data_IF_601173756275
#
_entry.id   IF_601173756275
#
_cell.length_a   1.000
_cell.length_b   1.000
_cell.length_c   1.000
_cell.angle_alpha   90.00
_cell.angle_beta   90.00
_cell.angle_gamma   90.00
#
_symmetry.space_group_name_H-M   'P 1'
#
loop_
_entity.id
_entity.type
_entity.pdbx_description
1 polymer ?
#
# COMPACT_ATOMS: atom_id res chain seq x y z
N UNK A 1 -9.90 13.78 97.35
CA UNK A 1 -10.37 12.98 96.17
C UNK A 1 -10.24 13.62 95.30
N UNK A 2 -9.54 13.49 94.14
CA UNK A 2 -8.65 14.54 93.21
C UNK A 2 -9.93 13.89 91.97
N UNK A 3 -10.08 14.83 90.85
CA UNK A 3 -10.65 13.92 89.46
C UNK A 3 -10.01 15.00 88.66
N UNK A 4 -9.18 14.37 87.72
CA UNK A 4 -8.35 14.49 87.24
C UNK A 4 -9.04 14.56 85.67
N UNK A 5 -9.12 15.72 85.12
CA UNK A 5 -10.13 15.53 83.58
C UNK A 5 -8.82 15.40 82.55
N UNK A 6 -8.98 14.50 81.76
CA UNK A 6 -7.95 14.54 80.43
C UNK A 6 -8.88 14.79 79.40
N UNK A 7 -7.99 16.04 78.94
CA UNK A 7 -9.04 16.77 77.37
C UNK A 7 -8.36 15.54 76.52
N UNK A 8 -9.29 15.51 75.72
CA UNK A 8 -8.76 14.72 74.59
C UNK A 8 -8.82 15.73 73.11
N UNK A 9 -7.70 16.48 72.74
CA UNK A 9 -7.25 16.96 71.26
C UNK A 9 -7.49 16.35 70.00
N UNK A 10 -8.80 15.88 69.27
CA UNK A 10 -9.16 15.76 68.55
C UNK A 10 -8.37 16.49 66.97
N UNK A 11 -7.29 16.19 66.36
CA UNK A 11 -6.54 16.86 65.69
C UNK A 11 -7.13 16.08 64.33
N UNK A 12 -8.09 17.10 63.40
CA UNK A 12 -8.83 16.63 61.89
C UNK A 12 -7.53 16.92 60.94
N UNK A 13 -7.31 15.95 60.44
CA UNK A 13 -6.35 16.18 59.24
C UNK A 13 -7.16 16.14 57.95
N UNK A 14 -7.22 17.65 57.47
CA UNK A 14 -7.95 17.48 56.40
C UNK A 14 -7.27 17.37 54.70
N UNK A 15 -7.29 15.97 54.48
CA UNK A 15 -7.07 15.57 53.05
C UNK A 15 -7.46 16.29 51.80
N UNK A 16 -6.84 17.50 51.40
CA UNK A 16 -7.18 18.19 50.56
C UNK A 16 -6.66 17.30 49.00
N UNK A 17 -7.74 16.52 49.11
CA UNK A 17 -7.80 16.00 47.08
C UNK A 17 -7.77 17.16 46.54
N UNK A 18 -6.30 16.56 45.53
CA UNK A 18 -6.21 17.70 44.54
C UNK A 18 -6.87 16.45 43.43
N UNK A 19 -8.07 16.76 43.37
CA UNK A 19 -8.49 15.80 41.41
C UNK A 19 -8.12 16.80 40.72
N UNK A 20 -6.87 16.10 40.04
CA UNK A 20 -6.25 16.22 39.00
C UNK A 20 -7.28 16.33 37.76
N UNK A 21 -7.81 17.21 37.05
CA UNK A 21 -8.89 16.66 36.63
C UNK A 21 -7.95 16.74 34.82
N UNK A 22 -7.93 15.61 34.67
CA UNK A 22 -7.54 14.87 33.43
C UNK A 22 -8.27 15.45 32.74
N UNK A 23 -8.12 16.09 31.35
CA UNK A 23 -8.12 16.53 30.30
C UNK A 23 -8.11 15.90 29.37
N UNK A 24 -8.99 15.16 29.27
CA UNK A 24 -8.68 14.64 27.88
C UNK A 24 -8.00 15.12 26.92
N UNK A 25 -6.70 15.32 26.26
CA UNK A 25 -6.23 15.74 25.64
C UNK A 25 -6.90 15.49 24.54
N UNK A 26 -6.94 16.86 23.71
CA UNK A 26 -7.88 16.71 22.09
C UNK A 26 -6.84 16.13 21.29
N UNK A 27 -7.60 14.71 20.23
CA UNK A 27 -7.08 13.74 19.49
C UNK A 27 -6.32 14.66 18.59
N UNK A 28 -5.20 14.43 17.99
CA UNK A 28 -4.47 14.32 17.39
C UNK A 28 -5.35 13.96 16.20
N UNK A 29 -5.65 14.72 15.14
CA UNK A 29 -6.55 15.06 13.85
C UNK A 29 -5.64 14.19 12.87
N UNK A 30 -6.23 13.30 12.39
CA UNK A 30 -5.07 12.36 11.32
C UNK A 30 -6.30 12.04 9.97
N UNK A 31 -5.20 11.94 8.44
CA UNK A 31 -6.25 11.83 7.35
C UNK A 31 -5.10 10.14 7.20
N UNK A 32 -5.49 9.23 6.27
CA UNK A 32 -5.13 8.37 5.71
C UNK A 32 -6.03 7.92 4.11
N UNK A 33 -4.52 7.42 3.42
CA UNK A 33 -5.33 7.65 1.85
C UNK A 33 -6.32 7.06 1.82
N UNK A 34 -6.38 5.67 2.33
CA UNK A 34 -7.33 4.49 2.13
C UNK A 34 -7.32 3.50 3.54
N UNK A 35 -8.12 2.35 3.36
CA UNK A 35 -8.79 1.95 4.58
C UNK A 35 -7.54 1.15 5.03
N UNK A 36 -6.72 0.90 4.66
CA UNK A 36 -5.85 -0.79 5.05
C UNK A 36 -4.89 0.46 6.29
N UNK A 37 -4.33 1.90 5.27
CA UNK A 37 -3.86 2.51 5.95
C UNK A 37 -3.92 3.02 7.45
N UNK A 38 -5.54 3.74 7.21
CA UNK A 38 -6.13 3.80 8.14
C UNK A 38 -6.84 2.89 9.46
N UNK A 39 -6.72 1.83 8.88
CA UNK A 39 -6.92 0.83 10.07
C UNK A 39 -5.46 0.67 10.65
N UNK A 40 -4.48 0.80 10.25
CA UNK A 40 -2.69 0.58 10.56
C UNK A 40 -2.61 1.53 11.57
N UNK A 41 -3.03 3.40 11.43
CA UNK A 41 -2.59 4.40 11.85
C UNK A 41 -3.65 4.14 13.52
N UNK A 42 -4.67 3.61 12.91
CA UNK A 42 -5.88 3.77 14.14
C UNK A 42 -5.31 2.69 15.44
N UNK A 43 -4.71 1.56 15.12
CA UNK A 43 -4.83 0.20 15.64
C UNK A 43 -2.74 1.07 16.20
N UNK A 44 -2.20 1.72 15.49
CA UNK A 44 -1.13 2.31 16.41
C UNK A 44 -1.36 3.44 17.14
N UNK A 45 -2.08 4.64 16.67
CA UNK A 45 -2.27 5.73 17.26
C UNK A 45 -3.73 5.34 18.60
N UNK A 46 -4.06 4.60 18.69
CA UNK A 46 -4.97 4.19 19.54
C UNK A 46 -6.37 5.32 20.10
N UNK A 47 -6.62 5.47 21.03
CA UNK A 47 -7.33 6.41 21.64
C UNK A 47 -6.91 8.01 21.36
N UNK A 48 -5.78 8.20 20.86
CA UNK A 48 -4.82 9.31 20.92
C UNK A 48 -5.37 10.03 19.82
N UNK A 49 -5.85 9.23 18.84
CA UNK A 49 -5.81 9.74 17.50
C UNK A 49 -7.89 9.78 16.91
N UNK A 50 -7.49 10.93 15.88
CA UNK A 50 -9.06 10.49 15.38
C UNK A 50 -8.53 10.60 13.73
N UNK A 51 -8.95 9.23 12.99
CA UNK A 51 -8.24 9.12 12.07
C UNK A 51 -9.91 9.37 10.68
N UNK A 52 -9.59 9.84 9.82
CA UNK A 52 -10.55 10.31 8.62
C UNK A 52 -9.62 9.20 7.43
N UNK A 53 -10.76 8.65 6.95
CA UNK A 53 -9.89 8.07 5.47
C UNK A 53 -10.64 8.31 3.99
N UNK A 54 -9.75 8.55 2.89
CA UNK A 54 -10.07 8.94 2.05
C UNK A 54 -11.06 7.92 1.16
N UNK A 55 -10.53 6.90 1.20
CA UNK A 55 -11.24 5.91 0.47
C UNK A 55 -11.63 4.78 1.36
N UNK A 56 -12.59 5.19 1.78
CA UNK A 56 -13.27 3.87 2.39
C UNK A 56 -12.98 2.39 2.27
N UNK A 57 -14.06 1.23 2.78
CA UNK A 57 -13.99 -0.16 3.06
C UNK A 57 -14.25 -0.19 1.26
N UNK A 58 -13.91 -1.07 0.51
CA UNK A 58 -14.23 -1.70 -0.72
C UNK A 58 -13.81 -0.54 -1.87
N UNK A 59 -13.06 0.09 -1.69
CA UNK A 59 -13.28 1.63 -2.27
C UNK A 59 -11.75 1.44 -3.42
N UNK A 60 -11.98 1.72 -4.82
CA UNK A 60 -10.34 1.41 -5.08
C UNK A 60 -10.06 3.09 -5.28
N UNK A 61 -8.94 3.08 -4.49
CA UNK A 61 -8.04 4.12 -4.59
C UNK A 61 -6.96 4.87 -5.75
N UNK A 62 -6.76 3.88 -7.13
CA UNK A 62 -6.19 4.23 -7.79
C UNK A 62 -7.01 5.35 -8.81
N UNK A 63 -8.48 5.00 -8.68
CA UNK A 63 -9.44 5.51 -9.62
C UNK A 63 -10.03 7.02 -8.83
N UNK A 64 -9.51 6.56 -7.23
CA UNK A 64 -10.36 7.73 -6.56
C UNK A 64 -10.51 9.22 -6.97
N UNK A 65 -11.64 9.99 -7.16
CA UNK A 65 -11.66 10.96 -7.44
C UNK A 65 -11.67 11.87 -6.41
N UNK A 66 -10.74 13.13 -5.57
CA UNK A 66 -11.10 14.17 -4.36
C UNK A 66 -12.21 14.82 -4.69
N UNK A 67 -13.20 14.76 -3.64
CA UNK A 67 -14.07 16.04 -3.66
C UNK A 67 -13.58 16.93 -2.82
N UNK A 68 -14.38 18.59 -3.00
CA UNK A 68 -14.04 19.29 -1.79
C UNK A 68 -14.82 19.31 -0.17
N UNK A 69 -14.91 17.93 -0.26
CA UNK A 69 -15.41 17.65 1.64
C UNK A 69 -14.03 16.93 1.96
N UNK A 70 -13.50 16.14 0.73
CA UNK A 70 -12.16 15.57 0.74
C UNK A 70 -11.08 16.97 1.63
N UNK A 71 -11.06 17.53 0.25
CA UNK A 71 -9.97 18.86 0.70
C UNK A 71 -10.57 19.47 2.23
N UNK A 72 -11.90 19.69 2.28
CA UNK A 72 -12.00 20.23 4.07
C UNK A 72 -11.42 19.34 4.93
N UNK A 73 -11.89 18.03 5.30
CA UNK A 73 -11.08 16.98 5.90
C UNK A 73 -9.53 17.03 5.63
N UNK A 74 -8.96 17.09 4.81
CA UNK A 74 -7.64 17.19 5.07
C UNK A 74 -6.93 18.58 5.51
N UNK A 75 -7.74 19.44 4.95
CA UNK A 75 -7.45 21.02 5.42
C UNK A 75 -7.55 21.27 6.97
N UNK A 76 -8.04 19.86 7.51
CA UNK A 76 -8.83 19.82 8.96
C UNK A 76 -8.11 19.27 9.58
N UNK A 77 -6.87 18.13 9.47
CA UNK A 77 -5.67 17.36 9.87
C UNK A 77 -3.98 18.13 9.90
N UNK A 78 -3.65 17.23 11.15
CA UNK A 78 -2.25 17.12 11.60
C UNK A 78 -1.28 16.32 10.37
N UNK A 79 -1.77 15.53 10.71
CA UNK A 79 -1.06 14.73 9.55
C UNK A 79 -2.06 13.99 8.78
N UNK A 80 -1.47 13.72 7.73
CA UNK A 80 -1.53 12.76 6.49
C UNK A 80 -0.80 11.53 5.99
N UNK A 81 -1.16 10.42 6.15
CA UNK A 81 -0.42 9.28 5.92
C UNK A 81 -1.11 8.94 4.71
N UNK A 82 -0.01 8.90 3.62
CA UNK A 82 -0.27 8.12 2.17
C UNK A 82 1.00 6.71 2.00
N UNK A 83 0.30 5.79 1.31
CA UNK A 83 1.60 4.97 0.55
C UNK A 83 2.61 5.29 0.45
N UNK A 84 2.87 6.25 -0.49
CA UNK A 84 3.78 6.46 -1.47
C UNK A 84 3.67 5.41 -2.72
N UNK A 85 5.43 5.37 -3.48
CA UNK A 85 5.03 4.08 -4.46
C UNK A 85 4.24 4.19 -5.84
N UNK A 86 3.94 5.65 -6.14
CA UNK A 86 2.90 6.44 -7.11
C UNK A 86 1.63 5.72 -7.00
N UNK A 87 1.05 5.08 -5.67
CA UNK A 87 -0.07 4.49 -5.29
C UNK A 87 -1.31 5.44 -5.06
N UNK A 88 -1.21 6.84 -5.16
CA UNK A 88 -1.96 8.15 -4.78
C UNK A 88 -1.88 8.96 -5.64
N UNK A 89 -1.86 8.41 -7.25
CA UNK A 89 -1.97 9.56 -8.55
C UNK A 89 -2.79 10.94 -8.01
N UNK A 90 -3.80 10.84 -7.44
CA UNK A 90 -4.69 12.14 -6.84
C UNK A 90 -3.86 12.72 -5.66
N UNK A 91 -3.29 12.87 -5.29
CA UNK A 91 -2.76 12.93 -4.21
C UNK A 91 -2.23 14.72 -4.03
N UNK A 92 -0.89 14.91 -5.22
CA UNK A 92 -0.30 16.59 -5.14
C UNK A 92 -2.00 17.57 -5.58
N UNK A 93 -2.82 16.82 -6.47
CA UNK A 93 -4.15 17.60 -6.44
C UNK A 93 -4.69 18.18 -5.48
N UNK A 94 -4.77 16.93 -4.10
CA UNK A 94 -5.51 17.32 -3.19
C UNK A 94 -4.99 17.90 -2.22
N UNK A 95 -3.96 17.67 -2.04
CA UNK A 95 -3.13 18.20 -0.94
C UNK A 95 -2.99 20.25 -1.72
N UNK A 96 -2.62 20.63 -2.76
CA UNK A 96 -3.06 21.72 -3.55
C UNK A 96 -4.07 22.63 -3.31
N UNK A 97 -5.07 21.67 -3.29
CA UNK A 97 -6.91 22.65 -3.27
C UNK A 97 -7.52 22.85 -2.16
N UNK A 98 -6.53 22.13 -1.46
CA UNK A 98 -6.89 21.78 0.76
C UNK A 98 -6.44 22.79 1.36
N UNK A 99 -4.89 23.24 0.89
CA UNK A 99 -4.88 24.15 1.42
C UNK A 99 -4.15 23.83 2.66
N UNK A 100 -3.73 22.27 2.39
CA UNK A 100 -3.22 21.28 3.52
C UNK A 100 -1.73 22.19 4.29
N UNK A 101 -1.79 21.77 5.87
CA UNK A 101 -0.78 22.79 6.57
C UNK A 101 -0.14 21.87 7.33
N UNK A 102 -0.81 20.72 7.51
CA UNK A 102 0.06 19.11 8.52
C UNK A 102 1.25 18.97 7.66
N UNK A 103 1.52 17.74 7.87
CA UNK A 103 3.03 17.11 8.12
C UNK A 103 2.25 15.25 6.83
N UNK A 104 2.91 14.90 6.05
CA UNK A 104 2.68 14.04 5.17
C UNK A 104 3.67 13.07 5.28
N UNK A 105 2.97 11.73 5.93
CA UNK A 105 3.93 10.65 6.32
C UNK A 105 3.87 9.23 5.21
N UNK A 106 4.75 9.13 4.77
CA UNK A 106 4.84 8.38 3.54
C UNK A 106 5.17 6.69 4.10
N UNK A 107 4.09 5.66 4.67
CA UNK A 107 3.99 4.67 5.24
C UNK A 107 4.96 3.67 4.47
N UNK A 108 4.94 3.78 3.46
CA UNK A 108 6.40 2.79 2.44
C UNK A 108 7.84 3.02 2.50
N UNK A 109 7.85 4.38 3.33
CA UNK A 109 9.26 4.89 2.88
C UNK A 109 10.09 3.85 3.94
N UNK A 110 11.33 3.27 2.77
CA UNK A 110 12.44 2.49 3.51
C UNK A 110 12.01 1.08 3.28
N UNK A 111 10.84 1.06 2.33
CA UNK A 111 10.49 -0.82 1.88
C UNK A 111 11.55 -0.90 0.71
N UNK A 112 12.16 -1.40 0.09
CA UNK A 112 12.98 -1.99 -1.31
C UNK A 112 11.45 -1.85 -2.65
N UNK A 113 11.59 -1.13 -3.00
CA UNK A 113 10.17 -1.55 -4.29
C UNK A 113 10.49 -2.41 -5.39
N UNK A 114 9.43 -3.41 -5.34
CA UNK A 114 9.60 -4.29 -6.62
C UNK A 114 9.15 -3.78 -7.24
N UNK A 115 10.05 -3.61 -8.72
CA UNK A 115 9.90 -3.51 -10.08
C UNK A 115 8.23 -3.63 -10.53
N UNK A 116 7.80 -2.80 -11.31
CA UNK A 116 6.60 -3.43 -11.94
C UNK A 116 6.99 -4.74 -12.88
N UNK A 117 6.21 -5.81 -12.89
CA UNK A 117 6.65 -6.66 -14.07
C UNK A 117 6.31 -5.94 -15.58
N UNK A 118 7.53 -5.54 -16.02
CA UNK A 118 6.93 -4.67 -17.45
C UNK A 118 7.24 -5.78 -17.98
N UNK A 119 6.05 -5.96 -19.48
CA UNK A 119 5.86 -6.19 -20.72
C UNK A 119 7.88 -6.74 -21.28
N UNK A 120 8.57 -7.43 -20.65
CA UNK A 120 9.28 -8.34 -21.00
C UNK A 120 8.75 -8.38 -22.21
N UNK A 121 8.84 -8.20 -23.59
CA UNK A 121 9.17 -8.57 -24.78
C UNK A 121 10.44 -9.26 -24.84
N UNK A 122 10.15 -10.90 -24.18
CA UNK A 122 11.47 -11.82 -24.97
C UNK A 122 10.85 -11.88 -26.06
N UNK A 123 11.35 -11.06 -27.40
CA UNK A 123 11.52 -11.22 -28.64
C UNK A 123 12.57 -12.33 -28.74
N UNK A 124 12.18 -13.22 -28.82
CA UNK A 124 13.16 -14.39 -29.17
C UNK A 124 13.24 -14.05 -30.94
N UNK A 125 13.97 -13.50 -31.47
CA UNK A 125 14.00 -13.27 -32.49
C UNK A 125 14.66 -14.53 -33.32
N UNK A 126 14.00 -14.98 -33.63
CA UNK A 126 14.42 -16.44 -34.46
C UNK A 126 14.71 -15.94 -35.75
N UNK A 127 16.23 -15.74 -36.19
CA UNK A 127 16.64 -15.29 -37.61
C UNK A 127 16.32 -16.77 -38.39
N UNK A 128 15.15 -16.16 -39.12
CA UNK A 128 14.90 -17.14 -40.83
C UNK A 128 16.04 -15.78 -41.42
N UNK A 129 16.94 -16.53 -42.27
CA UNK A 129 17.54 -15.84 -43.34
C UNK A 129 17.08 -16.39 -44.64
N UNK A 130 16.04 -16.03 -45.36
CA UNK A 130 16.61 -15.25 -46.70
C UNK A 130 16.63 -14.34 -47.16
N UNK A 131 17.58 -15.19 -48.00
CA UNK A 131 18.28 -14.29 -49.47
C UNK A 131 17.68 -13.88 -49.78
N UNK A 132 17.27 -12.61 -50.70
CA UNK A 132 17.42 -12.13 -52.28
C UNK A 132 17.98 -10.75 -52.50
N UNK A 133 18.94 -10.79 -53.36
CA UNK A 133 19.83 -10.07 -54.02
C UNK A 133 19.17 -8.66 -54.74
N UNK A 134 20.29 -7.45 -54.76
CA UNK A 134 20.20 -6.85 -55.90
C UNK A 134 19.68 -5.70 -56.18
N UNK A 135 20.22 -4.54 -56.63
CA UNK A 135 20.32 -3.44 -57.40
C UNK A 135 19.74 -1.78 -56.21
N UNK A 136 20.51 -1.15 -56.70
CA UNK A 136 21.80 -0.38 -57.08
C UNK A 136 21.12 1.08 -57.50
N UNK A 137 21.89 2.20 -56.85
CA UNK A 137 22.14 3.50 -57.60
C UNK A 137 21.48 4.36 -57.22
N UNK A 138 21.34 5.29 -56.97
CA UNK A 138 22.91 6.67 -57.34
C UNK A 138 22.13 7.97 -56.41
N UNK A 139 22.96 8.40 -55.95
CA UNK A 139 23.49 10.54 -56.51
C UNK A 139 22.37 11.11 -55.75
N UNK A 140 23.03 12.28 -55.09
CA UNK A 140 24.11 12.95 -54.80
C UNK A 140 23.40 14.17 -54.14
N UNK A 141 24.65 15.30 -54.57
CA UNK A 141 24.49 16.69 -53.57
C UNK A 141 23.73 16.66 -52.51
N UNK A 142 24.86 17.60 -51.60
CA UNK A 142 25.83 18.53 -51.63
C UNK A 142 25.00 19.70 -50.62
N UNK A 143 26.16 20.11 -49.59
CA UNK A 143 26.63 21.41 -49.27
C UNK A 143 25.55 22.45 -48.79
N UNK A 144 25.98 23.04 -47.11
CA UNK A 144 26.76 24.29 -46.64
C UNK A 144 26.73 24.69 -45.63
N UNK A 145 27.90 24.24 -44.65
CA UNK A 145 28.47 25.76 -44.29
C UNK A 145 27.89 26.15 -43.05
N UNK A 146 28.67 26.03 -42.09
CA UNK A 146 29.31 26.82 -41.02
C UNK A 146 28.23 28.25 -40.68
N UNK A 147 27.99 28.03 -39.26
CA UNK A 147 28.55 29.61 -38.60
C UNK A 147 29.06 29.14 -36.74
N UNK A 148 30.35 29.64 -36.76
CA UNK A 148 31.35 29.98 -35.73
C UNK A 148 30.02 30.84 -34.49
N UNK A 149 29.82 30.83 -33.51
CA UNK A 149 30.95 32.14 -32.17
C UNK A 149 30.11 31.77 -30.94
N UNK A 150 30.72 30.98 -29.85
CA UNK A 150 31.31 32.31 -29.12
C UNK A 150 30.52 32.88 -27.64
N UNK A 151 30.08 32.74 -26.57
CA UNK A 151 30.70 33.05 -25.72
C UNK A 151 29.87 32.55 -24.09
N UNK A 152 31.57 32.59 -23.59
CA UNK A 152 31.40 32.21 -21.98
C UNK A 152 30.66 32.58 -21.45
N UNK A 153 30.39 32.79 -20.17
CA UNK A 153 30.29 33.11 -18.95
C UNK A 153 29.52 32.46 -18.03
N UNK A 154 30.73 32.34 -17.07
CA UNK A 154 31.04 31.82 -16.02
C UNK A 154 29.84 32.43 -14.31
N UNK A 155 29.00 31.45 -14.18
CA UNK A 155 28.41 31.92 -12.80
C UNK A 155 28.68 30.96 -12.36
N UNK A 156 29.10 31.64 -10.89
CA UNK A 156 29.45 30.27 -9.31
C UNK A 156 28.79 29.83 -8.90
N UNK A 157 29.37 28.76 -8.49
CA UNK A 157 28.62 27.82 -7.79
C UNK A 157 28.23 28.15 -6.33
N UNK A 158 27.02 28.06 -6.06
CA UNK A 158 26.17 28.01 -4.58
C UNK A 158 26.15 26.62 -4.59
N UNK A 159 26.94 26.06 -3.72
CA UNK A 159 26.42 24.86 -2.90
C UNK A 159 24.65 24.77 -2.50
N UNK A 160 23.85 23.69 -3.05
CA UNK A 160 22.71 23.46 -2.62
C UNK A 160 22.82 22.05 -1.82
N UNK A 161 23.31 22.06 -0.82
CA UNK A 161 23.19 20.62 -0.33
C UNK A 161 21.89 19.92 -0.33
N UNK A 162 22.13 18.15 -0.85
CA UNK A 162 20.48 17.96 -0.38
C UNK A 162 19.82 17.62 -1.61
N UNK A 163 20.24 17.36 -3.25
CA UNK A 163 19.27 16.10 -3.45
C UNK A 163 18.92 15.00 -2.62
N UNK A 164 17.81 15.37 -2.97
CA UNK A 164 16.75 13.57 -2.07
C UNK A 164 17.05 12.94 -3.30
N UNK A 165 17.40 11.65 -3.59
CA UNK A 165 17.41 11.07 -4.71
C UNK A 165 15.69 10.85 -5.39
N UNK A 166 15.36 11.71 -6.22
CA UNK A 166 14.39 11.07 -7.19
C UNK A 166 14.21 9.61 -7.45
N UNK A 167 14.25 8.54 -6.93
CA UNK A 167 14.06 7.36 -7.78
C UNK A 167 12.88 8.12 -8.32
N UNK A 168 12.76 6.98 -9.84
CA UNK A 168 10.92 7.45 -10.59
C UNK A 168 10.53 6.12 -10.30
N UNK A 169 9.79 6.29 -8.60
CA UNK A 169 8.78 5.78 -8.23
C UNK A 169 7.56 5.69 -9.12
N UNK A 170 7.63 5.96 -10.51
CA UNK A 170 6.62 5.59 -11.36
C UNK A 170 6.98 4.11 -12.04
N UNK A 171 7.76 3.49 -11.98
CA UNK A 171 7.74 2.27 -12.08
C UNK A 171 7.90 0.79 -11.02
N UNK A 172 7.27 1.54 -9.84
CA UNK A 172 7.37 0.59 -8.82
C UNK A 172 6.17 0.01 -8.25
N UNK A 173 5.93 -1.51 -7.94
CA UNK A 173 4.91 -1.77 -7.41
C UNK A 173 4.56 -1.05 -6.36
N UNK A 174 3.46 -0.12 -6.49
CA UNK A 174 2.79 -0.12 -5.15
C UNK A 174 2.58 -0.41 -3.95
N UNK A 175 2.05 -1.63 -4.24
CA UNK A 175 0.89 -2.66 -3.37
C UNK A 175 2.04 -3.24 -1.78
N UNK A 176 3.30 -2.37 -1.47
CA UNK A 176 3.82 -3.24 -0.48
C UNK A 176 3.11 -3.84 0.58
N UNK A 177 1.60 -3.64 1.27
CA UNK A 177 0.89 -4.02 2.10
C UNK A 177 1.05 -5.22 2.00
N UNK A 178 1.33 -5.55 0.57
CA UNK A 178 0.92 -7.01 0.71
C UNK A 178 1.93 -8.27 1.19
N UNK A 179 2.68 -7.63 1.50
CA UNK A 179 3.86 -8.28 2.42
C UNK A 179 3.89 -7.96 4.04
N UNK A 180 3.67 -8.81 4.98
CA UNK A 180 3.34 -8.41 6.51
C UNK A 180 4.94 -8.14 7.05
N UNK A 181 6.06 -8.65 6.46
CA UNK A 181 6.94 -7.96 6.19
C UNK A 181 7.33 -6.32 6.02
N UNK A 182 6.72 -5.98 5.19
CA UNK A 182 6.94 -4.41 4.71
C UNK A 182 5.52 -3.43 5.66
N UNK A 183 4.64 -4.17 5.85
CA UNK A 183 3.82 -3.93 7.23
C UNK A 183 4.07 -3.24 7.94
N UNK A 184 5.20 -4.23 8.69
CA UNK A 184 6.07 -3.89 9.53
C UNK A 184 6.79 -2.41 9.51
N UNK A 185 7.40 -1.99 8.54
CA UNK A 185 8.01 -1.16 7.98
C UNK A 185 7.14 0.40 7.93
N UNK A 186 5.79 0.07 7.87
CA UNK A 186 4.39 1.04 7.98
C UNK A 186 4.42 1.57 9.26
N UNK A 187 3.99 -0.08 9.87
CA UNK A 187 3.97 0.62 10.96
C UNK A 187 5.00 1.55 12.39
N UNK A 188 6.31 1.12 11.99
CA UNK A 188 7.43 2.24 12.38
C UNK A 188 7.17 3.64 12.21
N UNK A 189 6.96 3.72 10.46
CA UNK A 189 6.44 5.13 10.19
C UNK A 189 5.42 5.38 10.31
N UNK A 190 4.60 5.02 10.75
CA UNK A 190 3.19 5.84 11.67
C UNK A 190 3.85 5.61 12.36
N UNK A 191 4.27 5.10 13.84
CA UNK A 191 4.60 5.43 15.10
C UNK A 191 5.55 6.74 14.55
N UNK A 192 6.32 6.89 14.19
CA UNK A 192 7.17 7.59 14.09
C UNK A 192 6.93 9.09 13.62
N UNK A 193 6.15 9.04 12.80
CA UNK A 193 5.02 10.58 12.42
C UNK A 193 4.33 10.78 13.53
N UNK A 194 3.53 10.04 14.22
CA UNK A 194 2.73 10.05 15.43
C UNK A 194 3.45 10.82 16.44
N UNK A 195 4.48 10.06 16.81
CA UNK A 195 5.70 10.49 17.92
C UNK A 195 5.90 11.74 17.20
N UNK A 196 6.19 12.56 16.45
CA UNK A 196 6.90 13.94 16.06
C UNK A 196 5.82 14.42 16.10
N UNK A 197 4.49 14.54 15.82
CA UNK A 197 3.07 15.21 16.37
C UNK A 197 2.93 15.65 17.63
N UNK A 198 3.24 14.44 18.35
CA UNK A 198 2.57 14.33 19.73
C UNK A 198 3.22 13.68 20.00
N UNK A 199 4.26 13.94 20.64
CA UNK A 199 4.66 13.15 21.32
C UNK A 199 5.14 13.28 23.04
N UNK A 200 4.01 13.79 23.29
CA UNK A 200 3.06 13.37 24.87
C UNK A 200 2.69 11.83 24.37
N UNK A 201 2.09 11.88 23.59
CA UNK A 201 1.81 10.56 23.28
C UNK A 201 2.52 9.47 23.09
N UNK A 202 4.12 9.41 22.82
CA UNK A 202 5.05 8.38 22.73
C UNK A 202 5.04 7.34 23.65
N UNK A 203 4.91 7.44 24.76
CA UNK A 203 4.45 5.76 25.19
C UNK A 203 3.83 4.97 24.95
N UNK A 204 2.24 5.78 24.46
CA UNK A 204 1.58 5.03 24.17
C UNK A 204 1.47 4.68 22.20
N UNK A 205 2.22 5.24 21.49
CA UNK A 205 2.61 4.85 20.66
C UNK A 205 3.53 3.86 20.18
N UNK A 206 4.79 3.50 20.61
CA UNK A 206 5.57 2.59 20.96
C UNK A 206 5.05 1.38 21.73
N UNK A 207 4.11 1.59 22.88
CA UNK A 207 3.36 0.60 23.43
C UNK A 207 2.21 -0.46 22.46
N UNK A 208 1.75 0.41 21.56
CA UNK A 208 0.72 -0.04 20.27
C UNK A 208 1.24 -0.52 19.71
N UNK A 209 2.73 0.13 18.78
CA UNK A 209 3.49 -0.19 17.71
C UNK A 209 4.09 -1.61 17.93
N UNK A 210 4.50 -1.95 19.25
CA UNK A 210 5.16 -3.06 19.58
C UNK A 210 4.57 -4.29 19.72
N UNK A 211 2.83 -4.15 20.04
CA UNK A 211 2.18 -5.18 20.19
C UNK A 211 1.73 -5.48 18.86
N UNK A 212 1.45 -4.29 17.91
CA UNK A 212 1.12 -4.64 16.50
C UNK A 212 2.24 -5.68 16.07
N UNK A 213 3.48 -5.11 15.89
CA UNK A 213 4.65 -5.63 15.37
C UNK A 213 4.42 -7.10 15.83
N UNK A 214 4.65 -7.03 17.31
CA UNK A 214 4.56 -8.99 17.75
C UNK A 214 3.27 -9.72 16.70
N UNK A 215 2.05 -8.71 16.67
CA UNK A 215 0.87 -9.87 15.68
C UNK A 215 1.35 -9.93 14.38
N UNK A 216 1.60 -8.86 14.18
CA UNK A 216 2.17 -8.86 12.29
C UNK A 216 3.29 -9.80 12.05
N UNK A 217 4.47 -10.17 13.14
CA UNK A 217 5.18 -11.31 13.13
C UNK A 217 4.93 -12.67 13.25
N UNK A 218 3.76 -12.60 14.12
CA UNK A 218 3.20 -14.30 14.32
C UNK A 218 2.26 -14.41 13.36
N UNK A 219 1.29 -13.77 12.39
CA UNK A 219 0.81 -13.74 11.06
C UNK A 219 1.68 -14.12 9.99
N UNK A 220 2.79 -13.59 9.51
CA UNK A 220 3.39 -13.67 8.87
C UNK A 220 4.25 -15.23 8.83
N UNK A 221 4.70 -15.55 10.12
CA UNK A 221 4.98 -17.32 10.10
C UNK A 221 4.17 -18.21 10.14
N UNK A 222 2.45 -17.64 10.10
CA UNK A 222 1.69 -18.60 10.22
C UNK A 222 1.62 -18.32 8.52
N UNK A 223 1.64 -17.31 8.04
CA UNK A 223 1.10 -17.07 6.51
C UNK A 223 2.13 -18.12 5.22
N UNK A 224 3.28 -17.83 5.80
CA UNK A 224 4.71 -18.36 5.41
C UNK A 224 4.68 -19.95 5.64
N UNK A 225 3.62 -20.63 6.86
CA UNK A 225 4.05 -22.13 7.19
C UNK A 225 3.02 -22.62 6.11
N UNK A 226 1.25 -22.15 6.10
CA UNK A 226 0.22 -22.39 5.24
C UNK A 226 0.40 -22.59 3.97
N UNK A 227 1.39 -21.21 3.20
CA UNK A 227 1.61 -21.25 1.67
C UNK A 227 2.59 -22.44 1.46
N UNK A 228 3.69 -22.16 2.50
CA UNK A 228 4.39 -23.59 1.92
C UNK A 228 4.37 -25.12 2.33
N UNK A 229 3.33 -25.49 2.65
CA UNK A 229 1.99 -26.43 2.86
C UNK A 229 1.83 -27.36 1.69
N UNK A 230 1.50 -26.14 0.65
CA UNK A 230 1.06 -26.55 -0.52
C UNK A 230 1.77 -26.58 -2.00
N UNK A 231 1.41 -28.11 -2.41
CA UNK A 231 2.26 -28.14 -3.71
C UNK A 231 2.86 -27.30 -4.28
N UNK A 232 4.10 -27.22 -4.76
CA UNK A 232 4.60 -26.25 -5.89
C UNK A 232 3.80 -25.98 -6.69
N UNK A 233 3.38 -27.12 -7.74
CA UNK A 233 2.86 -26.81 -9.12
C UNK A 233 1.16 -26.10 -8.74
N UNK A 234 0.84 -26.13 -7.53
CA UNK A 234 -0.73 -25.32 -7.28
C UNK A 234 -0.31 -23.93 -6.89
N UNK A 235 1.12 -23.45 -6.48
CA UNK A 235 1.29 -22.21 -5.95
C UNK A 235 1.05 -21.09 -7.01
N UNK A 236 0.30 -20.90 -8.07
CA UNK A 236 -0.22 -20.35 -9.46
C UNK A 236 -1.71 -20.00 -9.49
N UNK A 237 -1.94 -18.78 -9.27
CA UNK A 237 -3.36 -18.00 -9.46
C UNK A 237 -3.29 -16.84 -10.36
N UNK A 238 -4.45 -16.69 -11.09
CA UNK A 238 -5.04 -15.20 -11.69
C UNK A 238 -6.13 -14.54 -10.51
N UNK A 239 -6.01 -13.23 -10.38
CA UNK A 239 -5.85 -12.27 -10.23
C UNK A 239 -6.64 -11.10 -11.25
N UNK A 240 -7.38 -9.95 -10.58
CA UNK A 240 -7.98 -9.14 -12.05
C UNK A 240 -6.47 -8.11 -11.65
N UNK A 241 -6.09 -7.43 -11.11
CA UNK A 241 -5.05 -6.37 -11.39
C UNK A 241 -3.94 -7.10 -10.80
N UNK A 242 -2.44 -6.89 -11.33
CA UNK A 242 -1.37 -7.17 -10.44
C UNK A 242 -0.95 -6.31 -9.34
N UNK A 243 -1.97 -6.45 -7.96
CA UNK A 243 -1.88 -5.98 -6.79
C UNK A 243 -0.72 -6.84 -5.85
N UNK A 244 -0.39 -8.08 -5.87
CA UNK A 244 -0.36 -9.69 -5.13
C UNK A 244 1.59 -9.51 -5.59
N UNK A 245 2.40 -8.42 -6.46
CA UNK A 245 3.70 -8.76 -6.46
C UNK A 245 4.30 -9.13 -5.33
N UNK A 246 4.34 -8.53 -4.01
CA UNK A 246 5.21 -8.12 -2.36
C UNK A 246 4.42 -10.25 -2.17
N UNK A 247 3.22 -10.44 -2.21
CA UNK A 247 2.48 -11.24 -1.25
C UNK A 247 3.43 -12.37 -2.13
N UNK A 248 3.68 -12.27 -3.71
CA UNK A 248 3.81 -13.17 -4.57
C UNK A 248 5.57 -13.77 -3.90
N UNK A 249 6.48 -12.98 -3.68
CA UNK A 249 7.49 -12.57 -3.43
C UNK A 249 8.00 -13.10 -2.53
N UNK A 250 7.65 -12.74 -1.38
CA UNK A 250 7.55 -12.94 0.39
C UNK A 250 6.87 -14.57 0.70
N UNK A 251 5.73 -14.70 0.10
CA UNK A 251 4.89 -16.28 0.20
C UNK A 251 5.13 -17.49 -1.00
N UNK A 252 6.03 -17.11 -1.60
CA UNK A 252 6.67 -18.33 -3.10
C UNK A 252 4.96 -18.93 -3.74
N UNK A 253 4.07 -17.79 -4.10
CA UNK A 253 2.97 -18.13 -4.86
C UNK A 253 3.19 -17.22 -5.98
N UNK A 254 2.82 -17.84 -7.12
CA UNK A 254 2.62 -16.97 -8.71
C UNK A 254 1.60 -16.32 -8.87
N UNK A 255 1.54 -15.53 -9.46
CA UNK A 255 0.22 -14.46 -9.12
C UNK A 255 0.12 -14.08 -10.50
N UNK A 256 -0.78 -13.88 -11.64
CA UNK A 256 -0.82 -13.63 -13.00
C UNK A 256 -2.14 -12.95 -13.31
N UNK A 257 -1.88 -11.80 -13.84
CA UNK A 257 -2.90 -10.52 -14.10
C UNK A 257 -3.34 -10.25 -15.34
N UNK A 258 -4.84 -9.98 -15.44
CA UNK A 258 -4.49 -9.66 -17.23
C UNK A 258 -4.52 -7.84 -17.10
N UNK A 259 -4.45 -7.09 -16.06
CA UNK A 259 -4.74 -6.15 -15.67
C UNK A 259 -3.36 -5.49 -15.02
N UNK A 260 -2.74 -4.38 -15.26
CA UNK A 260 -1.63 -3.86 -14.68
C UNK A 260 -1.65 -3.62 -13.05
N UNK A 261 -0.57 -2.75 -12.57
CA UNK A 261 -0.60 -2.18 -11.13
C UNK A 261 -1.72 -1.14 -11.01
N UNK A 262 -2.77 -0.99 -11.81
CA UNK A 262 -3.37 -0.01 -11.17
C UNK A 262 -4.93 -0.08 -12.51
N UNK A 263 -5.66 0.00 -11.76
CA UNK A 263 -7.18 -0.14 -12.44
C UNK A 263 -7.59 0.81 -13.16
N UNK A 264 -6.36 1.87 -13.15
CA UNK A 264 -7.34 3.16 -14.39
C UNK A 264 -7.45 2.74 -15.60
N UNK A 265 -6.94 1.30 -16.06
CA UNK A 265 -7.20 0.71 -17.92
C UNK A 265 -7.45 -0.53 -17.77
N UNK A 266 -8.32 -1.26 -18.33
CA UNK A 266 -9.10 -2.06 -18.49
C UNK A 266 -8.41 -3.25 -19.01
N UNK A 267 -8.30 -3.98 -19.17
CA UNK A 267 -7.42 -5.42 -19.56
C UNK A 267 -8.13 -5.54 -20.94
N UNK A 268 -6.85 -5.30 -21.76
CA UNK A 268 -7.39 -6.07 -23.56
C UNK A 268 -8.39 -6.83 -23.60
N UNK A 269 -8.51 -6.87 -24.90
CA UNK A 269 -8.85 -8.44 -25.50
C UNK A 269 -8.03 -9.11 -25.88
N UNK A 270 -6.99 -8.68 -25.97
CA UNK A 270 -5.51 -9.29 -26.40
C UNK A 270 -4.79 -10.16 -25.02
N UNK A 271 -4.92 -9.63 -24.25
CA UNK A 271 -4.56 -9.84 -22.60
C UNK A 271 -5.52 -11.13 -22.75
N UNK A 272 -6.73 -10.95 -22.22
CA UNK A 272 -7.09 -11.66 -21.34
C UNK A 272 -7.67 -13.41 -22.78
N UNK A 273 -7.68 -12.94 -23.83
CA UNK A 273 -6.91 -14.30 -24.66
C UNK A 273 -5.51 -14.74 -24.04
N UNK A 274 -4.64 -14.13 -24.17
CA UNK A 274 -3.10 -14.03 -23.55
C UNK A 274 -3.10 -15.32 -22.57
N UNK A 275 -4.25 -14.40 -21.50
CA UNK A 275 -4.05 -15.52 -20.54
C UNK A 275 -5.34 -16.60 -20.06
N UNK A 276 -6.39 -16.84 -21.15
CA UNK A 276 -7.26 -17.80 -21.09
C UNK A 276 -6.35 -18.97 -21.50
N UNK A 277 -5.39 -18.82 -22.76
CA UNK A 277 -4.54 -19.90 -23.34
C UNK A 277 -3.25 -20.28 -22.16
N UNK A 278 -3.13 -19.52 -21.58
CA UNK A 278 -1.96 -19.86 -20.58
C UNK A 278 -2.59 -20.43 -19.71
N UNK A 279 -3.48 -20.35 -19.09
CA UNK A 279 -4.68 -21.10 -17.99
C UNK A 279 -4.97 -22.40 -18.34
N UNK A 280 -5.10 -22.57 -19.77
CA UNK A 280 -5.26 -23.82 -20.10
C UNK A 280 -3.78 -24.81 -20.57
N UNK A 281 -3.22 -24.40 -20.42
CA UNK A 281 -1.75 -25.10 -21.59
C UNK A 281 -1.12 -24.90 -19.94
N UNK A 282 -1.50 -24.41 -19.03
CA UNK A 282 -0.55 -24.26 -17.72
C UNK A 282 -1.12 -25.29 -16.62
N UNK A 283 -2.42 -25.58 -16.95
CA UNK A 283 -3.79 -26.06 -15.83
C UNK A 283 -3.47 -25.26 -15.01
N UNK A 284 -3.73 -23.96 -14.78
CA UNK A 284 -3.55 -23.20 -13.55
C UNK A 284 -5.51 -23.21 -12.93
N UNK A 285 -5.20 -23.58 -11.24
CA UNK A 285 -5.90 -24.23 -10.89
C UNK A 285 -7.29 -23.58 -10.51
N UNK A 286 -7.09 -22.08 -9.87
CA UNK A 286 -7.59 -21.22 -9.52
C UNK A 286 -7.82 -19.56 -9.61
N UNK A 287 -8.70 -18.88 -9.97
CA UNK A 287 -9.17 -17.61 -10.22
C UNK A 287 -9.58 -16.72 -9.32
N UNK A 288 -8.98 -15.86 -8.49
CA UNK A 288 -9.60 -14.73 -7.37
C UNK A 288 -10.31 -13.31 -7.90
N UNK A 289 -11.36 -13.69 -7.55
CA UNK A 289 -11.95 -11.78 -7.54
C UNK A 289 -11.37 -11.07 -6.41
N UNK A 290 -10.99 -9.57 -6.96
CA UNK A 290 -10.79 -8.71 -6.08
C UNK A 290 -11.87 -8.11 -5.89
N UNK A 291 -11.60 -7.05 -4.42
CA UNK A 291 -13.32 -7.16 -3.78
C UNK A 291 -13.18 -5.59 -4.70
N UNK A 292 -12.33 -4.83 -5.24
CA UNK A 292 -12.27 -3.73 -5.61
C UNK A 292 -12.67 -3.09 -7.22
N UNK A 293 -12.55 -4.57 -7.58
CA UNK A 293 -12.87 -4.98 -9.30
C UNK A 293 -14.28 -5.51 -9.94
N UNK A 294 -14.27 -5.30 -11.01
CA UNK A 294 -15.66 -5.78 -11.75
C UNK A 294 -15.12 -7.25 -11.51
N UNK A 295 -16.11 -7.86 -11.24
CA UNK A 295 -15.90 -9.88 -11.15
C UNK A 295 -16.58 -10.31 -12.84
N UNK A 296 -17.09 -9.28 -13.34
CA UNK A 296 -17.01 -9.86 -15.00
C UNK A 296 -16.43 -10.55 -15.76
N UNK A 297 -15.03 -10.40 -15.86
CA UNK A 297 -14.13 -10.36 -16.56
C UNK A 297 -13.66 -11.83 -16.25
N UNK A 298 -13.67 -12.09 -14.74
CA UNK A 298 -12.72 -13.20 -14.06
C UNK A 298 -13.80 -14.28 -14.31
N UNK A 299 -15.04 -13.78 -13.88
CA UNK A 299 -16.45 -14.79 -13.77
C UNK A 299 -15.99 -15.36 -15.64
N UNK A 300 -16.03 -14.40 -16.63
CA UNK A 300 -15.83 -15.16 -18.05
C UNK A 300 -14.49 -15.81 -18.14
N UNK A 301 -13.14 -15.82 -17.90
CA UNK A 301 -11.59 -16.10 -17.41
C UNK A 301 -12.35 -17.67 -17.44
N UNK A 302 -13.12 -18.00 -16.08
CA UNK A 302 -13.16 -19.09 -15.50
C UNK A 302 -14.58 -19.58 -16.54
N UNK A 303 -15.20 -19.50 -17.13
CA UNK A 303 -16.03 -20.31 -17.55
C UNK A 303 -15.55 -20.71 -18.67
N UNK A 304 -14.69 -19.60 -19.67
CA UNK A 304 -13.81 -20.26 -20.74
C UNK A 304 -12.79 -21.68 -20.23
N UNK A 305 -12.28 -21.12 -19.17
CA UNK A 305 -10.83 -21.85 -19.10
C UNK A 305 -11.34 -23.11 -18.19
N UNK A 306 -12.74 -23.43 -17.45
CA UNK A 306 -12.86 -24.23 -16.04
C UNK A 306 -12.43 -24.11 -14.93
N UNK A 307 -11.68 -22.96 -14.59
CA UNK A 307 -10.86 -22.62 -13.75
C UNK A 307 -11.50 -22.36 -12.44
N UNK A 308 -11.53 -23.30 -11.50
CA UNK A 308 -12.11 -23.11 -9.81
C UNK A 308 -12.19 -21.31 -9.87
N UNK A 309 -13.13 -20.55 -9.27
CA UNK A 309 -13.03 -19.36 -8.77
C UNK A 309 -13.38 -19.67 -6.94
N UNK A 310 -11.65 -19.41 -6.88
CA UNK A 310 -11.39 -19.87 -5.52
C UNK A 310 -11.98 -18.87 -4.12
N UNK A 311 -12.49 -17.79 -4.90
CA UNK A 311 -13.28 -16.68 -3.77
C UNK A 311 -12.81 -15.24 -3.97
N UNK A 312 -12.70 -14.53 -3.41
CA UNK A 312 -12.63 -13.03 -2.97
C UNK A 312 -11.30 -12.80 -2.51
N UNK A 313 -10.07 -12.26 -3.12
CA UNK A 313 -8.97 -11.40 -2.20
C UNK A 313 -9.58 -9.88 -1.62
N UNK A 314 -9.01 -9.76 -0.96
CA UNK A 314 -8.90 -8.17 -0.29
C UNK A 314 -7.04 -7.97 -0.87
N UNK A 315 -7.38 -7.16 -1.75
CA UNK A 315 -5.82 -6.28 -2.65
C UNK A 315 -5.89 -4.58 -1.99
N UNK A 316 -6.56 -3.52 -1.94
CA UNK A 316 -6.32 -2.41 -1.86
C UNK A 316 -7.52 -2.26 -0.94
N UNK A 317 -8.43 -2.48 -0.51
CA UNK A 317 -9.09 -1.95 0.58
C UNK A 317 -9.60 -2.92 1.83
N UNK A 318 -9.91 -3.11 3.10
CA UNK A 318 -10.18 -3.10 3.66
C UNK A 318 -11.90 -4.07 3.24
N UNK A 319 -12.53 -5.07 3.98
CA UNK A 319 -13.95 -4.90 4.27
C UNK A 319 -14.73 -3.92 5.04
N UNK A 320 -16.05 -3.97 4.68
CA UNK A 320 -17.01 -3.13 5.90
C UNK A 320 -16.60 -4.05 6.93
N UNK A 321 -17.28 -3.36 8.02
CA UNK A 321 -16.99 -3.86 9.17
C UNK A 321 -17.17 -5.15 9.85
N UNK A 322 -18.38 -5.21 9.49
CA UNK A 322 -19.73 -6.58 9.30
C UNK A 322 -18.70 -7.71 8.48
N UNK A 323 -17.80 -7.51 7.66
CA UNK A 323 -17.18 -8.25 6.15
C UNK A 323 -16.35 -9.32 7.20
N UNK A 324 -15.26 -10.02 6.35
CA UNK A 324 -14.60 -10.90 6.68
C UNK A 324 -13.02 -10.33 6.74
N UNK A 325 -13.02 -8.98 6.53
CA UNK A 325 -11.11 -8.38 5.94
C UNK A 325 -11.67 -7.49 7.34
N UNK A 326 -12.07 -6.88 8.36
CA UNK A 326 -12.32 -5.39 8.55
C UNK A 326 -10.75 -4.58 9.34
N UNK A 327 -9.69 -5.53 8.89
CA UNK A 327 -8.63 -5.14 9.67
C UNK A 327 -7.45 -5.29 8.50
N UNK A 328 -6.04 -4.81 8.67
CA UNK A 328 -5.18 -5.57 7.92
C UNK A 328 -4.68 -6.91 8.11
N UNK A 329 -4.95 -7.19 9.55
CA UNK A 329 -4.59 -8.37 9.68
C UNK A 329 -5.48 -9.57 9.92
N UNK A 330 -6.61 -9.42 9.87
CA UNK A 330 -8.31 -10.23 9.34
C UNK A 330 -7.76 -10.11 7.41
N UNK A 331 -7.99 -9.39 6.69
CA UNK A 331 -7.60 -9.27 5.46
C UNK A 331 -6.49 -10.02 5.06
N UNK A 332 -5.27 -10.30 5.62
CA UNK A 332 -4.24 -11.04 5.36
C UNK A 332 -4.71 -12.85 6.18
N UNK A 333 -5.66 -12.41 6.73
CA UNK A 333 -6.03 -13.96 7.26
C UNK A 333 -6.49 -14.74 6.43
N UNK A 334 -7.62 -14.11 6.00
CA UNK A 334 -8.85 -14.18 4.89
C UNK A 334 -8.27 -14.84 3.74
N UNK A 335 -7.29 -13.66 3.13
CA UNK A 335 -6.37 -13.87 1.70
C UNK A 335 -5.84 -15.48 2.00
N UNK A 336 -4.80 -15.41 3.04
CA UNK A 336 -4.39 -16.80 2.83
C UNK A 336 -5.35 -17.78 3.13
N UNK A 337 -6.22 -17.90 4.09
CA UNK A 337 -7.33 -18.78 3.60
C UNK A 337 -7.72 -19.00 2.34
N UNK A 338 -8.51 -17.78 2.64
CA UNK A 338 -9.02 -18.37 0.63
C UNK A 338 -7.70 -19.03 -0.69
N UNK A 339 -6.58 -18.50 -0.40
CA UNK A 339 -5.36 -19.82 -0.68
C UNK A 339 -5.35 -20.86 -0.70
N UNK A 340 -5.27 -21.04 0.62
CA UNK A 340 -4.97 -22.20 1.01
C UNK A 340 -6.11 -23.43 0.81
N UNK A 341 -7.49 -22.45 0.85
CA UNK A 341 -9.05 -23.54 0.70
C UNK A 341 -8.74 -24.06 -0.89
N UNK A 342 -8.62 -23.12 -1.81
CA UNK A 342 -8.98 -23.50 -3.08
C UNK A 342 -7.25 -23.67 -3.63
N UNK A 343 -6.55 -24.14 -3.25
CA UNK A 343 -5.49 -24.61 -4.22
C UNK A 343 -4.74 -25.81 -3.31
N UNK A 344 -5.57 -26.22 -1.96
CA UNK A 344 -5.78 -27.64 -1.21
C UNK A 344 -6.04 -29.05 -2.33
N UNK A 345 -7.32 -28.50 -2.88
CA UNK A 345 -8.32 -29.41 -3.73
C UNK A 345 -7.74 -29.81 -5.04
#
# INVERSE_FOLDING_TARGET
MMRSRITALAAAALLLGVSASAHAADKLKTVASFSILGDMVKTVGGDRVEVSTLVGPNGDAHVFSPTPADAKTLAGAELFFVNGLGFEGWMERLEKSSDFKGKTVVASKGVAPLEMAGDHHHGGEVDEHDDHDAHAKEEGHDDHDDHEDNAKEEHGHEEHAAAEEHHDDEDADPHAWQSLANGAVYVANIRDGLIAADPDGKAVYEANAEKYLAALKKEDEAAKAALAALPQSRRRIITSHDAFGYLADAYGIEVISPEGVSTESEASAQDVAKIIRQIRKENIPAVFIENITDRRLLDQIARETGAKVGGVLYSDALSDKDGPAPTYLDMFRHNVGALTAALSS
#
